data_IF_803505316975
#
_entry.id   IF_803505316975
#
_cell.length_a   1.000
_cell.length_b   1.000
_cell.length_c   1.000
_cell.angle_alpha   90.00
_cell.angle_beta   90.00
_cell.angle_gamma   90.00
#
_symmetry.space_group_name_H-M   'P 1'
#
loop_
_entity.id
_entity.type
_entity.pdbx_description
1 polymer ?
#
# COMPACT_ATOMS: atom_id res chain seq x y z
N UNK A 1 16.69 -10.40 -21.06
CA UNK A 1 15.52 -10.56 -20.81
C UNK A 1 14.50 -10.39 -19.99
N UNK A 2 13.71 -10.00 -20.43
CA UNK A 2 12.68 -8.49 -19.38
C UNK A 2 11.48 -9.47 -17.85
N UNK A 3 12.12 -8.84 -17.05
CA UNK A 3 11.68 -9.95 -15.07
C UNK A 3 10.60 -10.33 -15.23
N UNK A 4 10.02 -11.45 -14.63
CA UNK A 4 9.11 -12.14 -13.97
C UNK A 4 8.11 -11.77 -12.99
N UNK A 5 8.50 -10.01 -12.41
CA UNK A 5 8.12 -9.34 -11.57
C UNK A 5 6.69 -8.52 -12.04
N UNK A 6 6.83 -8.53 -13.24
CA UNK A 6 5.61 -8.21 -13.75
C UNK A 6 3.90 -8.93 -14.27
N UNK A 7 4.37 -10.30 -13.92
CA UNK A 7 3.83 -11.48 -13.77
C UNK A 7 2.84 -11.41 -12.90
N UNK A 8 3.72 -11.24 -11.70
CA UNK A 8 3.20 -11.41 -10.40
C UNK A 8 2.11 -10.31 -10.25
N UNK A 9 2.48 -8.69 -10.47
CA UNK A 9 1.56 -7.98 -10.42
C UNK A 9 0.14 -7.71 -11.07
N UNK A 10 0.48 -8.52 -12.24
CA UNK A 10 -0.81 -8.40 -13.21
C UNK A 10 -1.65 -9.95 -13.08
N UNK A 11 -0.78 -11.05 -12.03
CA UNK A 11 -1.96 -12.01 -11.43
C UNK A 11 -2.49 -11.81 -10.69
N UNK A 12 -2.34 -10.70 -9.56
CA UNK A 12 -2.69 -9.86 -8.35
C UNK A 12 -3.99 -9.50 -8.71
N UNK A 13 -3.96 -8.18 -9.63
CA UNK A 13 -4.87 -7.47 -9.66
C UNK A 13 -6.16 -8.51 -10.57
N UNK A 14 -5.84 -9.66 -11.09
CA UNK A 14 -6.98 -10.21 -11.81
C UNK A 14 -7.47 -10.84 -10.61
N UNK A 15 -7.00 -11.33 -9.60
CA UNK A 15 -7.27 -12.29 -8.73
C UNK A 15 -8.21 -11.74 -7.31
N UNK A 16 -8.05 -10.37 -7.08
CA UNK A 16 -9.00 -9.41 -6.46
C UNK A 16 -10.23 -9.23 -7.18
N UNK A 17 -10.31 -8.62 -8.18
CA UNK A 17 -11.58 -8.48 -8.68
C UNK A 17 -12.56 -9.82 -9.42
N UNK A 18 -11.81 -10.96 -9.54
CA UNK A 18 -12.47 -12.21 -9.42
C UNK A 18 -13.42 -12.24 -7.76
N UNK A 19 -13.06 -12.04 -6.78
CA UNK A 19 -13.77 -12.11 -5.10
C UNK A 19 -15.23 -11.07 -5.88
N UNK A 20 -14.68 -9.82 -5.95
CA UNK A 20 -16.22 -8.43 -6.22
C UNK A 20 -16.55 -9.28 -7.38
N UNK A 21 -16.49 -10.24 -8.28
CA UNK A 21 -16.92 -10.81 -9.32
C UNK A 21 -17.98 -11.80 -8.73
N UNK A 22 -17.32 -12.97 -8.22
CA UNK A 22 -18.37 -13.96 -7.61
C UNK A 22 -19.26 -13.69 -6.91
N UNK A 23 -19.20 -12.16 -5.81
CA UNK A 23 -20.57 -11.85 -5.07
C UNK A 23 -21.70 -10.90 -5.74
N UNK A 24 -21.04 -10.60 -6.62
CA UNK A 24 -22.11 -9.74 -7.44
C UNK A 24 -22.74 -10.66 -8.51
N UNK A 25 -22.14 -11.45 -9.08
CA UNK A 25 -22.70 -12.50 -9.79
C UNK A 25 -24.33 -12.85 -9.34
N UNK A 26 -23.87 -13.53 -8.06
CA UNK A 26 -25.37 -14.46 -7.56
C UNK A 26 -26.62 -13.47 -7.54
N UNK A 27 -26.58 -12.12 -7.53
CA UNK A 27 -27.67 -11.11 -7.20
C UNK A 27 -28.59 -10.23 -8.81
N UNK A 28 -27.88 -10.50 -9.81
CA UNK A 28 -28.73 -9.68 -11.14
C UNK A 28 -29.36 -10.88 -11.67
N UNK A 29 -30.38 -10.25 -12.52
CA UNK A 29 -31.17 -11.34 -13.20
C UNK A 29 -30.57 -11.30 -14.26
N UNK A 30 -29.22 -10.40 -15.07
CA UNK A 30 -28.45 -10.66 -16.44
C UNK A 30 -27.60 -11.70 -15.47
N UNK A 31 -26.94 -11.72 -14.76
CA UNK A 31 -26.03 -13.00 -14.18
C UNK A 31 -26.39 -14.37 -14.43
N UNK A 32 -27.74 -14.54 -14.11
CA UNK A 32 -28.07 -15.85 -14.07
C UNK A 32 -28.42 -16.07 -15.48
N UNK A 33 -28.71 -15.34 -16.16
CA UNK A 33 -29.14 -14.88 -17.71
C UNK A 33 -27.89 -15.43 -18.78
N UNK A 34 -26.67 -15.03 -18.26
CA UNK A 34 -25.61 -15.26 -18.99
C UNK A 34 -25.04 -17.08 -18.80
N UNK A 35 -25.09 -17.09 -17.44
CA UNK A 35 -25.08 -18.86 -17.32
C UNK A 35 -25.44 -19.37 -17.64
N UNK A 36 -26.90 -19.29 -18.29
CA UNK A 36 -27.92 -20.21 -18.95
C UNK A 36 -27.63 -20.05 -20.42
N UNK A 37 -27.09 -19.04 -20.78
CA UNK A 37 -26.49 -18.90 -22.45
C UNK A 37 -25.38 -19.32 -22.58
N UNK A 38 -23.89 -19.67 -21.28
CA UNK A 38 -22.92 -20.27 -21.63
C UNK A 38 -23.10 -21.87 -21.91
N UNK A 39 -24.20 -22.18 -21.46
CA UNK A 39 -24.29 -23.53 -21.84
C UNK A 39 -25.34 -23.84 -22.63
N UNK A 40 -25.52 -23.14 -23.33
CA UNK A 40 -26.89 -23.55 -24.26
C UNK A 40 -26.19 -23.52 -26.13
N UNK A 41 -25.40 -23.35 -26.59
CA UNK A 41 -24.70 -23.28 -27.95
C UNK A 41 -25.01 -22.14 -28.81
N UNK A 42 -25.68 -20.67 -28.36
CA UNK A 42 -26.17 -19.88 -29.12
C UNK A 42 -25.03 -19.13 -29.51
N UNK A 43 -24.49 -19.11 -30.99
CA UNK A 43 -23.75 -18.17 -31.60
C UNK A 43 -24.08 -16.40 -31.20
N UNK A 44 -25.23 -16.21 -30.73
CA UNK A 44 -25.28 -14.68 -30.11
C UNK A 44 -24.22 -14.64 -28.49
N UNK A 45 -24.50 -16.04 -27.62
CA UNK A 45 -23.83 -15.65 -26.60
C UNK A 45 -22.32 -15.90 -26.52
N UNK A 46 -21.92 -16.45 -27.34
CA UNK A 46 -20.05 -16.31 -27.75
C UNK A 46 -20.07 -14.76 -27.80
N UNK A 47 -20.61 -14.33 -28.88
CA UNK A 47 -20.46 -12.87 -29.36
C UNK A 47 -20.20 -11.89 -27.80
N UNK A 48 -21.77 -11.75 -27.40
CA UNK A 48 -21.76 -10.87 -25.75
C UNK A 48 -20.51 -11.27 -25.27
N UNK A 49 -19.72 -13.03 -24.76
CA UNK A 49 -18.87 -13.00 -24.41
C UNK A 49 -17.73 -12.97 -24.59
N UNK A 50 -17.65 -12.47 -25.83
CA UNK A 50 -16.22 -11.71 -26.17
C UNK A 50 -15.95 -10.42 -26.40
N UNK A 51 -17.04 -9.77 -26.61
CA UNK A 51 -17.18 -8.28 -26.12
C UNK A 51 -17.34 -8.31 -24.66
N UNK A 52 -17.56 -8.94 -23.89
CA UNK A 52 -17.43 -8.59 -22.60
C UNK A 52 -15.86 -9.02 -22.11
N UNK A 53 -15.02 -10.27 -22.77
CA UNK A 53 -13.97 -10.19 -22.48
C UNK A 53 -13.17 -9.20 -22.68
N UNK A 54 -13.48 -8.95 -24.36
CA UNK A 54 -12.76 -7.50 -24.97
C UNK A 54 -13.10 -5.79 -23.76
N UNK A 55 -14.13 -6.32 -23.33
CA UNK A 55 -14.20 -4.42 -22.61
C UNK A 55 -13.65 -5.45 -21.38
N UNK A 56 -13.65 -6.42 -20.52
CA UNK A 56 -13.11 -6.85 -19.45
C UNK A 56 -11.32 -6.57 -19.84
N UNK A 57 -11.23 -7.34 -21.12
CA UNK A 57 -9.57 -6.99 -21.23
C UNK A 57 -9.00 -5.93 -21.61
N UNK A 58 -9.87 -4.53 -22.47
CA UNK A 58 -9.48 -3.36 -22.66
C UNK A 58 -9.63 -2.64 -20.95
N UNK A 59 -10.94 -2.62 -20.31
CA UNK A 59 -11.00 -1.73 -18.89
C UNK A 59 -9.45 -2.44 -17.98
N UNK A 60 -9.19 -3.76 -18.15
CA UNK A 60 -7.92 -4.35 -17.30
C UNK A 60 -6.96 -3.98 -18.25
N UNK A 61 -6.58 -3.91 -19.08
CA UNK A 61 -5.91 -3.14 -19.85
C UNK A 61 -4.80 -1.67 -19.28
N UNK A 62 -6.36 -0.87 -19.34
CA UNK A 62 -6.34 0.45 -19.04
C UNK A 62 -6.22 0.62 -17.38
N UNK A 63 -7.09 -0.12 -16.80
CA UNK A 63 -6.75 0.00 -15.09
C UNK A 63 -5.18 -0.53 -14.89
N UNK A 64 -4.72 -1.47 -15.33
CA UNK A 64 -3.68 -1.75 -15.71
C UNK A 64 -1.92 -0.77 -15.91
N UNK A 65 -2.65 0.15 -17.03
CA UNK A 65 -1.55 0.83 -17.76
C UNK A 65 -1.65 2.54 -16.50
N UNK A 66 -3.12 2.38 -15.77
CA UNK A 66 -3.30 3.61 -14.73
C UNK A 66 -2.52 3.10 -13.43
N UNK A 67 -2.79 2.45 -13.42
CA UNK A 67 -1.62 1.85 -12.25
C UNK A 67 -0.32 2.04 -11.94
N UNK A 68 -0.11 2.56 -13.05
CA UNK A 68 1.62 2.34 -13.17
C UNK A 68 2.33 3.76 -13.32
N UNK A 69 1.05 4.83 -13.72
CA UNK A 69 1.35 6.23 -13.40
C UNK A 69 1.74 6.98 -12.33
N UNK A 70 2.69 7.25 -11.82
CA UNK A 70 3.11 8.23 -10.61
C UNK A 70 1.82 9.41 -10.17
N UNK A 71 1.50 9.38 -8.62
CA UNK A 71 0.57 9.69 -8.14
C UNK A 71 0.75 11.67 -8.32
N UNK A 72 -0.06 11.90 -8.81
CA UNK A 72 0.46 13.51 -8.69
C UNK A 72 0.46 14.49 -7.34
N UNK A 73 0.65 15.11 -6.88
CA UNK A 73 0.06 16.34 -5.87
C UNK A 73 -1.01 16.45 -5.52
N UNK A 74 -1.85 16.83 -6.14
CA UNK A 74 -3.30 17.21 -6.23
C UNK A 74 -4.11 15.87 -6.12
N UNK A 75 -3.66 14.75 -6.61
CA UNK A 75 -3.93 13.26 -6.20
C UNK A 75 -3.90 13.21 -4.69
N UNK A 76 -2.52 13.35 -4.00
CA UNK A 76 -2.06 12.89 -2.85
C UNK A 76 -3.09 13.69 -1.93
N UNK A 77 -3.14 15.19 -2.65
CA UNK A 77 -4.01 16.22 -1.61
C UNK A 77 -5.81 15.46 -1.75
N UNK A 78 -6.25 15.24 -2.87
CA UNK A 78 -7.33 14.66 -2.97
C UNK A 78 -7.41 13.00 -1.26
N UNK A 79 -6.72 12.96 -1.52
CA UNK A 79 -6.33 11.42 -0.95
C UNK A 79 -6.43 11.84 0.66
N UNK A 80 -5.49 12.65 1.04
CA UNK A 80 -4.96 13.14 2.38
C UNK A 80 -6.83 13.99 2.83
N UNK A 81 -7.20 14.58 1.87
CA UNK A 81 -8.37 15.27 2.11
C UNK A 81 -10.17 14.58 2.71
N UNK A 82 -9.56 13.16 1.56
CA UNK A 82 -10.56 11.87 1.82
C UNK A 82 -10.41 11.00 3.60
N UNK A 83 -8.98 11.15 3.60
CA UNK A 83 -8.57 9.94 4.76
C UNK A 83 -8.72 10.87 6.13
N UNK A 84 -8.78 12.32 6.01
CA UNK A 84 -9.32 13.19 7.06
C UNK A 84 -10.81 13.78 7.50
N UNK A 85 -11.68 13.05 6.21
CA UNK A 85 -12.84 13.57 6.12
C UNK A 85 -13.86 12.78 7.02
N UNK A 86 -14.92 12.88 7.68
CA UNK A 86 -15.81 12.27 8.13
C UNK A 86 -16.75 10.81 7.65
N UNK A 87 -16.15 10.71 6.36
CA UNK A 87 -15.98 9.10 5.35
C UNK A 87 -15.56 8.41 6.00
N UNK A 88 -13.80 8.82 6.86
CA UNK A 88 -13.61 7.41 7.45
C UNK A 88 -13.47 7.57 8.72
N UNK A 89 -13.06 6.59 9.36
CA UNK A 89 -12.92 6.58 10.94
C UNK A 89 -12.05 7.54 11.64
N UNK A 90 -12.55 8.02 12.82
CA UNK A 90 -11.48 8.65 13.60
C UNK A 90 -10.04 8.32 13.97
N UNK A 91 -9.99 6.61 13.64
CA UNK A 91 -8.47 6.51 13.66
C UNK A 91 -8.04 5.81 12.20
N UNK A 92 -8.62 6.40 11.16
CA UNK A 92 -8.39 6.85 9.95
C UNK A 92 -6.56 7.21 9.62
N UNK A 93 -5.88 6.13 9.05
CA UNK A 93 -4.61 7.13 8.84
C UNK A 93 -4.92 8.08 8.13
N UNK A 94 -3.52 9.24 8.49
CA UNK A 94 -3.11 10.73 8.11
C UNK A 94 -2.53 9.89 7.30
N UNK A 95 -2.43 10.68 5.88
CA UNK A 95 -0.99 10.73 4.70
C UNK A 95 0.38 10.31 5.17
N UNK A 96 0.83 11.11 6.52
CA UNK A 96 2.36 10.74 7.39
C UNK A 96 2.17 9.40 7.45
N UNK A 97 1.11 9.20 8.35
CA UNK A 97 0.82 7.35 8.61
C UNK A 97 0.77 6.88 7.72
N UNK A 98 -0.06 6.88 6.25
CA UNK A 98 0.06 5.85 5.59
C UNK A 98 1.48 5.71 4.36
N UNK A 99 2.09 6.90 4.38
CA UNK A 99 3.94 6.74 3.97
C UNK A 99 4.33 5.86 4.12
N UNK A 100 4.41 6.13 5.72
CA UNK A 100 5.02 4.98 6.85
C UNK A 100 4.78 3.55 6.40
N UNK A 101 3.26 3.28 6.92
CA UNK A 101 2.64 1.91 6.93
C UNK A 101 2.91 1.41 5.40
N UNK A 102 2.72 2.23 4.03
CA UNK A 102 3.08 1.42 3.29
C UNK A 102 4.49 1.33 2.38
N UNK A 103 5.10 1.78 3.22
CA UNK A 103 6.95 1.78 3.35
C UNK A 103 7.41 0.22 3.49
N UNK A 104 6.89 0.28 4.44
CA UNK A 104 6.77 -1.47 5.49
C UNK A 104 6.26 -2.26 4.93
N UNK A 105 5.56 -2.33 4.08
CA UNK A 105 3.96 -2.96 3.36
C UNK A 105 5.06 -3.65 2.11
N UNK A 106 6.05 -2.44 1.40
CA UNK A 106 6.35 -2.33 0.29
C UNK A 106 8.01 -3.20 0.39
N UNK A 107 8.42 -2.71 1.16
CA UNK A 107 9.73 -3.40 1.31
C UNK A 107 10.20 -4.24 2.46
N UNK A 108 9.32 -4.71 2.62
CA UNK A 108 9.18 -6.07 3.76
C UNK A 108 9.29 -7.45 3.17
N UNK A 109 9.07 -8.23 4.08
CA UNK A 109 9.57 -9.92 3.78
C UNK A 109 8.75 -10.46 2.86
N UNK A 110 8.28 -9.77 2.42
CA UNK A 110 7.16 -10.85 1.45
C UNK A 110 6.16 -9.68 1.08
N UNK A 111 5.55 -10.01 -0.42
CA UNK A 111 4.47 -9.08 -1.40
C UNK A 111 3.11 -9.05 -0.05
N UNK A 112 2.66 -8.13 0.07
CA UNK A 112 1.13 -8.56 0.68
C UNK A 112 0.43 -8.11 -0.44
N UNK A 113 -0.87 -8.44 -0.54
CA UNK A 113 -1.94 -8.54 -1.57
C UNK A 113 -2.63 -7.29 -0.44
N UNK A 114 -3.64 -5.68 -1.74
CA UNK A 114 -4.41 -5.21 -1.15
C UNK A 114 -5.34 -5.86 0.53
N UNK A 115 -6.33 -7.02 -0.25
CA UNK A 115 -6.95 -7.20 1.43
C UNK A 115 -6.56 -7.70 2.35
N UNK A 116 -4.87 -7.38 2.15
CA UNK A 116 -4.18 -7.85 3.63
C UNK A 116 -3.53 -6.39 4.43
N UNK A 117 -3.61 -5.74 3.66
CA UNK A 117 -3.52 -4.47 4.32
C UNK A 117 -3.91 -3.26 4.05
N UNK A 118 -5.04 -3.06 3.06
CA UNK A 118 -5.97 -1.83 2.54
C UNK A 118 -7.03 -1.35 3.97
N UNK A 119 -7.63 -2.81 4.82
CA UNK A 119 -8.53 -2.23 5.37
C UNK A 119 -7.72 -1.59 6.58
N UNK A 120 -7.06 -1.54 6.93
CA UNK A 120 -6.05 -0.91 7.81
C UNK A 120 -5.58 0.46 8.34
N UNK A 121 -6.06 0.68 6.64
CA UNK A 121 -5.59 2.56 6.08
C UNK A 121 -6.68 3.32 6.54
N UNK A 122 -8.17 2.22 6.75
CA UNK A 122 -9.40 3.16 6.95
C UNK A 122 -9.76 3.01 8.72
N UNK A 123 -8.88 2.76 9.26
CA UNK A 123 -9.34 2.58 11.04
C UNK A 123 -8.93 1.10 11.39
N UNK A 124 -8.86 0.61 12.35
CA UNK A 124 -9.06 -0.46 13.45
C UNK A 124 -10.15 -1.89 12.85
N UNK A 125 -10.21 -2.63 12.91
CA UNK A 125 -11.28 -4.24 12.74
C UNK A 125 -12.41 -3.49 13.48
N UNK A 126 -12.74 -2.88 14.13
CA UNK A 126 -13.96 -2.97 14.68
C UNK A 126 -14.50 -1.64 14.41
N UNK A 127 -14.05 -0.98 13.47
CA UNK A 127 -14.10 0.74 12.93
C UNK A 127 -14.98 0.18 11.66
N UNK A 128 -16.22 1.33 11.52
CA UNK A 128 -16.90 1.27 9.72
C UNK A 128 -15.93 1.31 8.73
N UNK A 129 -16.28 0.51 8.00
CA UNK A 129 -15.68 0.94 6.37
C UNK A 129 -15.54 2.18 5.89
N UNK A 130 -14.99 2.78 5.17
CA UNK A 130 -14.90 4.30 4.32
C UNK A 130 -16.51 4.32 3.86
N UNK A 131 -16.67 5.12 3.57
CA UNK A 131 -18.13 5.54 2.88
C UNK A 131 -18.11 6.84 2.02
N UNK A 132 -18.37 5.77 0.91
CA UNK A 132 -17.91 6.78 -0.26
C UNK A 132 -18.95 7.15 -0.84
N UNK A 133 -19.61 8.37 -1.42
CA UNK A 133 -20.71 9.23 -1.93
C UNK A 133 -21.03 7.68 -3.66
N UNK A 134 -20.23 7.67 -4.32
CA UNK A 134 -20.19 6.73 -5.60
C UNK A 134 -19.13 5.81 -5.49
N UNK A 135 -19.29 4.68 -6.54
CA UNK A 135 -18.57 3.75 -7.27
C UNK A 135 -17.58 4.59 -8.03
N UNK A 136 -17.39 5.46 -8.59
CA UNK A 136 -16.59 6.30 -8.88
C UNK A 136 -15.12 6.94 -7.88
N UNK A 137 -16.13 7.69 -6.87
CA UNK A 137 -15.38 7.74 -5.59
C UNK A 137 -14.33 7.08 -5.06
N UNK A 138 -15.06 5.85 -5.10
CA UNK A 138 -14.25 4.52 -4.63
C UNK A 138 -13.13 3.98 -5.43
N UNK A 139 -13.84 3.94 -7.09
CA UNK A 139 -12.57 3.66 -7.81
C UNK A 139 -11.18 4.84 -7.72
N UNK A 140 -11.54 6.37 -7.17
CA UNK A 140 -10.78 6.92 -7.76
C UNK A 140 -9.79 6.97 -6.01
N UNK A 141 -10.36 6.73 -4.92
CA UNK A 141 -9.42 6.95 -3.78
C UNK A 141 -8.39 5.79 -3.82
N UNK A 142 -8.87 4.49 -4.17
CA UNK A 142 -8.96 3.31 -3.84
C UNK A 142 -7.61 3.31 -4.97
N UNK A 143 -7.79 3.98 -6.10
CA UNK A 143 -6.72 3.69 -7.29
C UNK A 143 -5.59 4.80 -7.05
N UNK A 144 -5.83 5.52 -6.27
CA UNK A 144 -4.73 6.78 -6.31
C UNK A 144 -3.98 5.90 -4.71
N UNK A 145 -4.13 5.66 -3.57
CA UNK A 145 -3.97 4.65 -3.01
C UNK A 145 -3.03 3.14 -3.52
N UNK A 146 -3.54 2.23 -4.63
CA UNK A 146 -2.88 1.51 -4.91
C UNK A 146 -1.51 1.96 -5.89
N UNK A 147 -1.73 3.27 -6.66
CA UNK A 147 -0.32 3.54 -7.13
C UNK A 147 0.38 4.52 -6.62
N UNK A 148 -0.09 4.90 -5.22
CA UNK A 148 1.13 5.31 -4.16
C UNK A 148 2.01 4.72 -3.77
N UNK A 149 1.55 3.28 -3.21
CA UNK A 149 1.80 2.07 -3.25
C UNK A 149 3.08 1.54 -4.02
N UNK A 150 2.86 1.66 -5.41
CA UNK A 150 3.43 0.91 -6.89
C UNK A 150 4.75 2.28 -6.55
N UNK A 151 4.08 3.75 -6.43
CA UNK A 151 5.14 5.19 -6.63
C UNK A 151 6.36 4.80 -5.14
N UNK A 152 6.13 4.56 -4.19
CA UNK A 152 7.06 3.59 -3.51
C UNK A 152 7.77 2.44 -3.69
N UNK A 153 7.59 1.70 -4.85
CA UNK A 153 7.69 -0.01 -4.67
C UNK A 153 8.61 0.36 -6.37
N UNK A 154 8.79 1.63 -6.58
CA UNK A 154 9.47 1.48 -8.10
C UNK A 154 10.40 2.47 -7.76
N UNK A 155 10.58 3.64 -6.67
CA UNK A 155 11.70 4.17 -6.32
C UNK A 155 12.81 3.56 -5.56
N UNK A 156 12.13 2.24 -5.22
CA UNK A 156 13.29 1.12 -4.55
C UNK A 156 13.52 0.22 -4.99
N UNK A 157 13.02 0.37 -6.39
CA UNK A 157 13.69 -0.55 -7.49
C UNK A 157 14.33 -0.11 -8.55
N UNK A 158 14.25 1.37 -8.39
CA UNK A 158 14.94 2.20 -9.20
C UNK A 158 16.46 2.63 -8.94
N UNK A 159 15.94 3.24 -7.49
CA UNK A 159 17.81 3.37 -7.03
C UNK A 159 17.33 3.36 -5.52
N UNK A 160 17.05 2.76 -4.11
CA UNK A 160 16.83 2.50 -2.76
C UNK A 160 17.45 4.12 -2.53
N UNK A 161 18.83 3.99 -2.14
CA UNK A 161 19.63 5.38 -1.78
C UNK A 161 19.11 6.71 -1.78
N UNK A 162 18.09 6.82 -3.55
CA UNK A 162 17.34 8.12 -3.30
C UNK A 162 15.81 8.67 -2.42
N UNK A 163 15.55 7.49 -2.02
CA UNK A 163 14.14 6.99 -1.15
C UNK A 163 14.35 8.63 0.28
N UNK A 164 13.24 9.27 0.06
CA UNK A 164 13.07 10.12 1.14
C UNK A 164 11.42 9.60 1.67
N UNK A 165 11.04 9.77 2.91
CA UNK A 165 9.83 9.62 3.74
C UNK A 165 9.17 11.04 3.34
N UNK A 166 7.92 11.07 3.02
CA UNK A 166 6.97 11.97 2.73
C UNK A 166 7.19 12.99 3.67
N UNK A 167 7.39 13.20 5.00
CA UNK A 167 7.51 14.16 5.77
C UNK A 167 9.15 14.68 4.92
N UNK A 168 9.80 14.87 4.75
CA UNK A 168 11.37 14.88 3.94
C UNK A 168 11.07 15.78 2.63
N UNK A 169 9.59 15.53 2.02
CA UNK A 169 9.48 15.87 0.60
C UNK A 169 8.03 17.33 0.86
N UNK A 170 7.53 17.25 2.06
CA UNK A 170 6.88 18.05 2.36
C UNK A 170 7.28 19.34 3.24
N UNK A 171 6.64 20.23 3.26
CA UNK A 171 7.17 21.78 4.35
C UNK A 171 5.15 21.76 5.14
N UNK A 172 6.20 21.77 6.62
CA UNK A 172 5.50 21.81 7.66
C UNK A 172 5.24 23.83 8.15
N UNK A 173 4.03 23.94 8.49
CA UNK A 173 3.54 25.17 8.94
C UNK A 173 4.38 25.59 10.55
N UNK A 174 4.60 24.96 11.29
CA UNK A 174 5.62 24.64 12.34
C UNK A 174 6.40 23.66 12.57
N UNK A 175 7.58 23.46 13.32
CA UNK A 175 8.14 22.51 13.57
C UNK A 175 7.57 21.58 14.16
N UNK A 176 7.18 21.68 15.20
CA UNK A 176 5.80 20.61 15.71
C UNK A 176 5.03 20.11 15.62
N UNK A 177 4.57 20.30 14.19
CA UNK A 177 3.70 20.04 13.26
C UNK A 177 4.79 18.87 12.13
N UNK A 178 5.83 19.00 12.42
CA UNK A 178 6.94 18.25 11.07
C UNK A 178 6.84 17.30 12.31
N UNK A 179 7.48 17.25 13.19
CA UNK A 179 7.36 16.36 14.30
C UNK A 179 6.75 15.67 14.41
N UNK A 180 5.19 16.00 14.84
CA UNK A 180 4.18 15.14 14.67
C UNK A 180 3.81 14.04 13.26
N UNK A 181 4.31 14.86 12.15
CA UNK A 181 4.42 13.94 11.03
C UNK A 181 5.30 12.68 11.06
N UNK A 182 6.78 13.14 11.39
CA UNK A 182 7.69 12.10 11.49
C UNK A 182 7.33 11.07 12.46
N UNK A 183 7.13 11.05 14.02
CA UNK A 183 6.66 10.32 14.84
C UNK A 183 5.25 9.29 14.35
N UNK A 184 4.44 10.19 13.42
CA UNK A 184 2.75 9.54 12.94
C UNK A 184 3.47 8.23 11.74
N UNK A 185 4.75 8.68 11.17
CA UNK A 185 4.97 7.92 9.94
C UNK A 185 5.88 6.53 10.32
N UNK A 186 7.53 6.56 11.78
CA UNK A 186 7.49 5.68 12.17
C UNK A 186 6.93 4.95 12.89
N UNK A 187 5.57 5.15 13.26
CA UNK A 187 4.72 4.28 14.07
C UNK A 187 3.89 3.81 13.58
N UNK A 188 3.35 4.63 11.97
CA UNK A 188 2.69 3.91 11.14
C UNK A 188 3.52 2.65 10.17
N UNK A 189 4.78 2.87 10.23
CA UNK A 189 5.85 1.63 9.36
C UNK A 189 5.79 0.56 10.81
N UNK A 190 5.80 0.85 11.81
CA UNK A 190 5.97 -0.41 13.03
C UNK A 190 4.14 -1.12 12.85
N UNK A 191 3.55 -0.54 12.75
CA UNK A 191 2.26 -0.89 12.15
C UNK A 191 1.80 -2.04 10.96
N UNK A 192 3.00 -1.45 9.84
CA UNK A 192 2.93 -2.67 9.04
C UNK A 192 3.72 -3.76 8.81
N UNK A 193 4.56 -3.76 9.95
CA UNK A 193 5.27 -4.81 10.50
C UNK A 193 4.75 -5.40 11.14
N UNK A 194 3.34 -5.06 11.81
CA UNK A 194 2.65 -6.50 12.91
C UNK A 194 1.85 -7.23 11.77
N UNK A 195 1.60 -6.77 10.85
CA UNK A 195 0.98 -7.51 9.96
C UNK A 195 0.93 -8.62 9.59
N UNK A 196 2.31 -8.89 9.50
CA UNK A 196 3.04 -10.28 9.20
C UNK A 196 4.46 -10.28 10.10
N UNK A 197 4.12 -9.99 11.49
CA UNK A 197 5.17 -9.70 12.83
C UNK A 197 6.08 -11.10 12.50
N UNK A 198 5.77 -12.04 12.44
CA UNK A 198 6.09 -13.89 12.33
C UNK A 198 7.27 -13.87 11.17
N UNK A 199 6.84 -12.80 9.72
CA UNK A 199 8.14 -12.58 8.66
C UNK A 199 9.27 -12.42 9.31
N UNK A 200 9.15 -11.03 9.83
CA UNK A 200 9.69 -10.29 10.37
C UNK A 200 11.08 -10.52 11.43
N UNK A 201 10.92 -11.64 12.48
CA UNK A 201 11.84 -11.99 13.52
C UNK A 201 12.96 -12.57 12.73
N UNK A 202 13.36 -12.40 11.70
CA UNK A 202 14.68 -13.36 11.05
C UNK A 202 15.60 -11.89 10.75
N UNK A 203 14.92 -10.29 10.81
CA UNK A 203 16.11 -9.23 10.76
C UNK A 203 16.21 -9.04 12.19
N UNK A 204 14.68 -9.11 13.18
CA UNK A 204 15.03 -8.43 14.41
C UNK A 204 16.36 -9.69 15.31
N UNK A 205 16.63 -10.92 14.85
CA UNK A 205 16.91 -11.88 15.04
C UNK A 205 19.08 -11.85 14.74
N UNK A 206 18.89 -10.88 13.75
CA UNK A 206 20.02 -11.16 12.81
C UNK A 206 20.73 -9.44 13.50
N UNK A 207 21.79 -10.31 14.16
CA UNK A 207 22.91 -9.29 14.92
C UNK A 207 23.35 -8.11 14.16
N UNK A 208 23.81 -8.24 12.92
CA UNK A 208 23.77 -6.78 11.63
C UNK A 208 22.88 -6.31 11.34
N UNK A 209 21.64 -6.55 11.20
CA UNK A 209 20.62 -5.94 10.52
C UNK A 209 19.66 -5.35 11.54
N UNK A 210 19.17 -6.23 12.69
CA UNK A 210 18.16 -5.24 13.89
C UNK A 210 18.74 -3.81 13.96
N UNK A 211 19.94 -3.12 14.16
CA UNK A 211 20.31 -2.09 14.20
C UNK A 211 19.34 -1.40 13.27
N UNK A 212 19.01 -1.12 11.91
CA UNK A 212 18.89 -0.82 11.37
C UNK A 212 16.79 -0.23 11.92
N UNK A 213 16.94 -0.94 12.93
CA UNK A 213 14.99 -0.42 13.24
C UNK A 213 15.16 0.14 14.58
N UNK A 214 16.68 0.86 14.75
CA UNK A 214 16.57 1.42 15.57
C UNK A 214 15.71 3.27 15.54
N UNK A 215 16.25 3.91 13.96
CA UNK A 215 15.63 5.24 13.93
C UNK A 215 14.20 5.26 13.79
N UNK A 216 13.52 4.05 13.47
CA UNK A 216 12.11 3.75 13.38
C UNK A 216 11.32 3.96 14.67
N UNK A 217 11.96 2.93 15.73
CA UNK A 217 11.57 2.64 17.11
C UNK A 217 11.77 3.54 17.76
N UNK A 218 13.07 4.38 17.51
CA UNK A 218 13.14 5.80 18.30
C UNK A 218 12.23 6.91 18.19
N UNK A 219 12.24 7.08 17.10
CA UNK A 219 11.12 8.58 16.22
C UNK A 219 9.54 7.87 16.14
N UNK A 220 9.12 6.65 16.49
CA UNK A 220 8.12 6.22 16.85
C UNK A 220 7.24 5.89 17.98
N UNK A 221 8.26 6.18 18.76
CA UNK A 221 8.20 6.16 20.64
C UNK A 221 7.63 4.97 20.79
N UNK A 222 8.43 3.32 20.47
CA UNK A 222 7.31 2.42 20.61
C UNK A 222 7.40 2.10 21.62
N UNK A 223 8.73 2.11 22.07
CA UNK A 223 8.55 1.60 23.76
C UNK A 223 9.65 2.94 24.56
N UNK A 224 8.68 3.16 25.44
CA UNK A 224 9.09 4.17 27.12
C UNK A 224 10.30 3.98 27.87
N UNK A 225 10.64 2.67 27.73
CA UNK A 225 12.07 2.11 28.02
C UNK A 225 13.37 3.26 27.36
N UNK A 226 12.91 2.79 25.65
CA UNK A 226 13.49 3.70 24.64
C UNK A 226 13.71 5.13 25.48
N UNK A 227 15.25 5.11 25.24
CA UNK A 227 15.54 6.92 26.41
C UNK A 227 15.08 7.66 25.23
N UNK A 228 14.27 8.79 25.26
CA UNK A 228 13.76 9.86 25.12
C UNK A 228 14.61 10.35 24.95
N UNK A 229 14.92 10.33 23.45
CA UNK A 229 16.22 10.98 22.61
C UNK A 229 15.86 12.84 23.11
N UNK A 230 17.31 13.25 23.24
CA UNK A 230 16.60 14.86 23.25
C UNK A 230 16.56 15.56 21.81
N UNK A 231 16.13 16.49 21.63
CA UNK A 231 15.79 17.15 20.66
C UNK A 231 16.90 17.18 19.18
N UNK A 232 18.12 17.86 19.50
CA UNK A 232 18.94 17.13 18.77
C UNK A 232 20.24 16.10 18.97
N UNK A 233 19.13 14.98 19.66
CA UNK A 233 19.68 13.60 19.09
C UNK A 233 18.57 12.99 18.20
N UNK A 234 17.42 13.52 18.33
CA UNK A 234 16.29 13.31 17.48
C UNK A 234 16.42 13.38 15.68
N UNK A 235 16.95 14.90 15.55
CA UNK A 235 18.01 15.08 14.12
C UNK A 235 18.52 14.28 13.84
N UNK A 236 20.01 13.25 14.77
CA UNK A 236 20.67 12.76 14.12
C UNK A 236 19.53 11.05 13.83
N UNK A 237 18.70 11.01 14.18
CA UNK A 237 17.94 9.68 13.92
C UNK A 237 17.29 10.01 12.74
N UNK A 238 16.46 11.05 12.46
CA UNK A 238 16.09 11.92 11.12
C UNK A 238 16.89 11.70 10.03
N UNK A 239 17.87 11.79 10.27
CA UNK A 239 18.82 11.94 8.96
C UNK A 239 19.81 10.24 8.62
N UNK A 240 19.19 9.81 9.92
CA UNK A 240 19.55 8.65 9.91
C UNK A 240 19.01 7.27 9.18
N UNK A 241 17.51 8.06 9.06
CA UNK A 241 16.14 6.94 8.67
C UNK A 241 16.37 6.21 7.10
N UNK A 242 16.87 7.27 6.16
CA UNK A 242 16.55 6.58 4.52
C UNK A 242 17.57 6.04 4.57
N UNK A 243 19.00 5.67 5.18
CA UNK A 243 19.84 4.61 4.96
C UNK A 243 19.61 3.49 5.48
N UNK A 244 18.98 3.44 7.26
CA UNK A 244 18.30 2.77 7.73
C UNK A 244 17.27 1.52 6.53
N UNK A 245 15.95 2.61 6.24
CA UNK A 245 15.10 1.84 5.68
C UNK A 245 15.95 1.53 3.94
N UNK A 246 16.34 2.09 3.18
CA UNK A 246 17.15 1.60 2.22
C UNK A 246 18.01 0.22 2.77
N UNK A 247 18.88 0.04 3.90
CA UNK A 247 19.42 -1.10 4.25
C UNK A 247 18.35 -2.63 4.36
N UNK A 248 16.88 -1.91 5.46
CA UNK A 248 16.03 -3.21 5.38
C UNK A 248 15.47 -3.55 3.82
N UNK A 249 15.14 -2.55 3.24
CA UNK A 249 14.61 -2.73 1.28
C UNK A 249 15.68 -4.20 0.81
N UNK A 250 16.93 -3.83 1.40
CA UNK A 250 18.17 -4.35 0.56
C UNK A 250 18.31 -6.03 1.44
N UNK A 251 18.19 -5.61 2.97
CA UNK A 251 18.04 -7.32 3.51
C UNK A 251 17.01 -7.99 3.47
N UNK A 252 15.18 -7.42 3.02
CA UNK A 252 14.45 -8.86 2.13
C UNK A 252 14.44 -8.37 1.20
N UNK A 253 15.46 -8.15 0.44
CA UNK A 253 15.28 -8.12 -1.34
C UNK A 253 16.69 -9.31 -1.49
N UNK A 254 17.03 -9.32 -0.95
CA UNK A 254 18.21 -10.58 -1.17
C UNK A 254 17.75 -11.62 -0.80
N UNK A 255 16.77 -11.36 0.23
CA UNK A 255 16.47 -12.55 0.64
C UNK A 255 14.76 -13.42 0.32
N UNK A 256 14.07 -12.38 -0.35
CA UNK A 256 13.07 -12.13 -1.72
C UNK A 256 13.36 -13.33 -2.55
N UNK A 257 14.81 -12.92 -3.18
CA UNK A 257 15.68 -13.47 -4.34
C UNK A 257 15.57 -14.84 -3.78
N UNK A 258 16.33 -15.00 -2.62
CA UNK A 258 17.07 -16.77 -1.86
C UNK A 258 15.78 -17.72 -2.50
N UNK A 259 14.84 -17.35 -2.03
CA UNK A 259 13.62 -17.86 -1.59
C UNK A 259 12.44 -18.23 -2.88
N UNK A 260 12.84 -17.60 -4.00
CA UNK A 260 12.59 -17.66 -5.43
C UNK A 260 13.16 -18.23 -6.78
#
# INVERSE_FOLDING_TARGET
MPCRWWAGVLFLVASSIFFFRVRWSASSTLGKQLDKALFSGDSGALCVSFIYLLTSKSLYMNMSEDLQRPVTPEELEELEDFLLSDKTSENSMTLDMLDGYLTSVVIGPQPLMPEEWMPYVWGLDDDPDPEFESEKEAERIIGILLRYSNTIADVFVADPDSWLPLFEQCSYPEEEDRMIAIESWAYAFVLGIELVSDEWKPMFEDDDASGLMLPIFILGRIDDNLEVAAEDELDEWVDALPEAVSGIYEYWLARRYKNA
#
